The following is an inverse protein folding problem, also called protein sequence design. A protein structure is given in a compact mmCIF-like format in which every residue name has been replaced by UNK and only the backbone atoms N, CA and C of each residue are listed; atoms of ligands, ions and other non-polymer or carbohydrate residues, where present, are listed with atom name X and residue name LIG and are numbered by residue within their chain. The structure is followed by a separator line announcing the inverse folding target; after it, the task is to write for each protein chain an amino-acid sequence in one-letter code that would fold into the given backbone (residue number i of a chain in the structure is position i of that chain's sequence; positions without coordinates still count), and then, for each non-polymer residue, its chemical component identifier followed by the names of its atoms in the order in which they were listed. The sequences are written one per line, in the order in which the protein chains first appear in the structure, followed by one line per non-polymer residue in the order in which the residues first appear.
data_IF_874819693988
#
_entry.id   IF_874819693988
#
_cell.length_a   1.000
_cell.length_b   1.000
_cell.length_c   1.000
_cell.angle_alpha   90.00
_cell.angle_beta   90.00
_cell.angle_gamma   90.00
#
_symmetry.space_group_name_H-M   'P 1'
#
loop_
_entity.id
_entity.type
_entity.pdbx_description
1 polymer ?
#
# COMPACT_ATOMS: atom_id res chain seq x y z
N UNK A 1 4.57 -9.73 -16.97
CA UNK A 1 5.93 -8.78 -16.32
C UNK A 1 5.78 -7.79 -17.39
N UNK A 2 6.47 -7.79 -18.73
CA UNK A 2 6.56 -7.21 -20.00
C UNK A 2 5.82 -5.71 -20.19
N UNK A 3 4.64 -5.97 -19.84
CA UNK A 3 2.77 -5.14 -20.11
C UNK A 3 3.03 -4.02 -18.90
N UNK A 4 3.42 -4.65 -18.19
CA UNK A 4 3.38 -3.83 -16.44
C UNK A 4 4.92 -2.41 -16.50
N UNK A 5 6.18 -3.12 -16.67
CA UNK A 5 7.41 -2.64 -16.62
C UNK A 5 7.21 -1.02 -17.27
N UNK A 6 6.55 -0.63 -18.40
CA UNK A 6 6.44 0.35 -19.26
C UNK A 6 5.88 1.33 -18.15
N UNK A 7 5.25 1.09 -17.07
CA UNK A 7 4.73 1.75 -16.29
C UNK A 7 5.55 2.04 -15.24
N UNK A 8 6.20 1.18 -14.41
CA UNK A 8 7.06 1.41 -13.77
C UNK A 8 7.94 2.50 -13.09
N UNK A 9 8.14 3.02 -12.50
CA UNK A 9 9.44 3.82 -11.55
C UNK A 9 10.05 3.29 -11.48
N UNK A 10 9.64 2.13 -10.27
CA UNK A 10 10.46 1.07 -9.60
C UNK A 10 10.00 -0.46 -10.03
N UNK A 11 10.65 -1.41 -9.93
CA UNK A 11 10.45 -3.02 -9.70
C UNK A 11 11.38 -3.20 -8.49
N UNK A 12 10.79 -3.77 -7.45
CA UNK A 12 11.67 -3.69 -6.41
C UNK A 12 11.36 -5.06 -5.51
N UNK A 13 12.16 -6.00 -5.00
CA UNK A 13 11.68 -7.02 -3.85
C UNK A 13 11.50 -6.81 -2.69
N UNK A 14 10.28 -6.95 -2.42
CA UNK A 14 9.77 -6.20 -0.95
C UNK A 14 9.55 -7.93 -0.07
N UNK A 15 9.77 -7.67 0.95
CA UNK A 15 9.26 -8.83 1.94
C UNK A 15 8.96 -10.21 1.13
N UNK A 16 9.57 -10.62 0.22
CA UNK A 16 9.16 -11.59 -0.47
C UNK A 16 8.48 -11.75 -1.66
N UNK A 17 8.23 -10.40 -2.15
CA UNK A 17 6.73 -9.92 -3.33
C UNK A 17 7.95 -9.36 -4.11
N UNK A 18 7.75 -9.47 -5.39
CA UNK A 18 7.47 -8.97 -6.76
C UNK A 18 6.86 -7.54 -6.78
N UNK A 19 7.37 -5.97 -6.28
CA UNK A 19 6.45 -5.02 -6.57
C UNK A 19 6.58 -4.11 -7.91
N UNK A 20 5.95 -3.97 -8.13
CA UNK A 20 5.70 -3.06 -9.44
C UNK A 20 4.93 -1.44 -9.10
N UNK A 21 6.21 -0.77 -8.81
CA UNK A 21 5.85 0.92 -7.99
C UNK A 21 5.24 1.72 -9.38
N UNK A 22 3.76 2.17 -9.43
CA UNK A 22 3.39 3.02 -10.91
C UNK A 22 4.39 4.41 -11.01
N UNK A 23 5.01 4.56 -11.83
CA UNK A 23 4.61 5.99 -11.87
C UNK A 23 3.48 7.20 -11.67
N UNK A 24 4.24 7.94 -11.34
CA UNK A 24 2.50 9.04 -10.87
C UNK A 24 2.30 9.51 -12.57
N UNK A 25 3.39 9.75 -13.11
CA UNK A 25 3.20 10.26 -14.75
C UNK A 25 2.27 8.97 -15.58
N UNK A 26 2.29 7.89 -14.98
CA UNK A 26 1.43 6.59 -15.81
C UNK A 26 0.14 6.90 -15.62
N UNK A 27 -0.14 7.23 -14.35
CA UNK A 27 -1.40 6.96 -14.15
C UNK A 27 -2.79 7.09 -14.49
N UNK A 28 -3.22 7.84 -15.20
CA UNK A 28 -4.31 8.08 -16.30
C UNK A 28 -4.14 6.90 -17.17
N UNK A 29 -3.02 6.71 -18.19
CA UNK A 29 -2.65 5.60 -18.61
C UNK A 29 -2.85 4.28 -18.64
N UNK A 30 -2.88 4.10 -17.34
CA UNK A 30 -2.77 2.54 -16.67
C UNK A 30 -4.45 2.09 -16.66
N UNK A 31 -5.61 3.53 -16.66
CA UNK A 31 -6.62 3.14 -16.73
C UNK A 31 -6.92 2.99 -17.86
N UNK A 32 -6.57 3.05 -19.19
CA UNK A 32 -7.20 2.77 -20.08
C UNK A 32 -6.60 1.81 -20.76
N UNK A 33 -5.59 1.25 -20.33
CA UNK A 33 -4.83 -0.19 -20.79
C UNK A 33 -5.63 -1.56 -20.50
N UNK A 34 -6.72 -1.92 -21.15
CA UNK A 34 -8.23 -2.33 -21.06
C UNK A 34 -7.07 -4.26 -20.85
N UNK A 35 -6.40 -3.99 -21.64
CA UNK A 35 -5.46 -5.74 -21.71
C UNK A 35 -4.54 -5.80 -20.34
N UNK A 36 -4.09 -4.90 -19.68
CA UNK A 36 -3.31 -4.74 -18.62
C UNK A 36 -4.42 -4.97 -17.62
N UNK A 37 -5.14 -4.42 -17.32
CA UNK A 37 -6.61 -4.68 -16.90
C UNK A 37 -6.83 -5.65 -16.44
N UNK A 38 -7.24 -6.26 -17.42
CA UNK A 38 -7.94 -7.93 -17.72
C UNK A 38 -6.70 -8.78 -17.42
N UNK A 39 -5.84 -8.63 -17.69
CA UNK A 39 -4.35 -9.26 -17.20
C UNK A 39 -4.18 -9.20 -15.66
N UNK A 40 -4.31 -8.06 -15.16
CA UNK A 40 -4.35 -7.81 -13.76
C UNK A 40 -5.49 -8.24 -12.72
N UNK A 41 -6.30 -8.52 -13.53
CA UNK A 41 -7.82 -8.73 -13.07
C UNK A 41 -8.69 -7.70 -12.07
N UNK A 42 -8.00 -6.58 -12.61
CA UNK A 42 -8.16 -5.45 -12.01
C UNK A 42 -9.37 -3.95 -12.76
N UNK A 43 -10.16 -3.24 -11.98
CA UNK A 43 -11.14 -2.32 -12.54
C UNK A 43 -10.28 -0.97 -12.31
N UNK A 44 -11.00 -0.32 -13.50
CA UNK A 44 -10.45 1.36 -13.10
C UNK A 44 -10.75 2.09 -11.88
N UNK A 45 -12.24 1.34 -11.68
CA UNK A 45 -12.91 1.91 -10.69
C UNK A 45 -12.09 1.83 -9.09
N UNK A 46 -11.57 0.88 -8.94
CA UNK A 46 -10.45 0.70 -7.64
C UNK A 46 -9.30 1.25 -8.39
N UNK A 47 -8.45 1.35 -8.89
CA UNK A 47 -7.16 2.23 -9.28
C UNK A 47 -7.33 3.59 -9.29
N UNK A 48 -8.94 4.24 -9.78
CA UNK A 48 -8.74 5.37 -9.62
C UNK A 48 -8.58 5.64 -7.81
N UNK A 49 -9.23 4.90 -6.93
CA UNK A 49 -8.98 5.17 -5.51
C UNK A 49 -7.78 5.28 -5.21
N UNK A 50 -6.98 4.22 -5.32
CA UNK A 50 -5.29 4.04 -5.19
C UNK A 50 -4.66 5.35 -5.44
N UNK A 51 -4.75 6.04 -6.98
CA UNK A 51 -4.55 6.75 -7.47
C UNK A 51 -4.64 8.15 -6.82
N UNK A 52 -6.21 8.57 -6.54
CA UNK A 52 -6.64 9.54 -5.78
C UNK A 52 -5.96 9.92 -4.20
N UNK A 53 -5.64 8.40 -3.86
CA UNK A 53 -5.25 8.84 -2.44
C UNK A 53 -3.79 8.75 -2.39
N UNK A 54 -3.12 8.42 -3.36
CA UNK A 54 -0.95 9.38 -3.62
C UNK A 54 -1.51 10.27 -4.24
N UNK A 55 -2.19 10.64 -5.11
CA UNK A 55 -2.38 12.08 -5.29
C UNK A 55 -2.47 13.32 -4.17
N UNK A 56 -3.45 12.87 -3.44
CA UNK A 56 -3.46 13.91 -2.73
C UNK A 56 -3.13 13.72 -0.85
N UNK A 57 -2.82 12.41 -0.81
CA UNK A 57 -2.26 12.16 0.89
C UNK A 57 -0.58 12.81 0.88
N UNK A 58 0.13 12.02 -0.12
CA UNK A 58 1.73 12.17 -0.45
C UNK A 58 1.94 11.78 -1.45
N UNK A 59 1.74 12.86 -2.58
CA UNK A 59 1.91 12.55 -3.98
C UNK A 59 3.56 12.05 -4.51
N UNK A 60 4.70 12.93 -3.12
CA UNK A 60 5.97 12.40 -3.77
C UNK A 60 6.53 11.13 -3.26
N UNK A 61 5.61 10.09 -2.40
CA UNK A 61 6.09 9.52 -1.42
C UNK A 61 5.43 8.16 -1.52
N UNK A 62 3.74 8.19 -1.67
CA UNK A 62 2.49 7.78 -1.47
C UNK A 62 2.76 7.03 -3.09
N UNK A 63 2.95 5.82 -3.28
CA UNK A 63 2.49 5.41 -5.13
C UNK A 63 1.69 4.11 -5.08
N UNK A 64 0.70 4.65 -6.46
CA UNK A 64 0.06 3.07 -6.53
C UNK A 64 0.87 2.01 -6.93
N UNK A 65 1.27 0.99 -6.46
CA UNK A 65 1.91 -0.52 -7.03
C UNK A 65 1.33 -1.96 -6.89
N UNK A 66 1.79 -2.70 -7.73
CA UNK A 66 1.32 -4.01 -7.94
C UNK A 66 1.95 -5.03 -7.27
N UNK A 67 1.51 -6.55 -6.40
CA UNK A 67 2.27 -7.21 -6.18
C UNK A 67 2.05 -8.22 -6.65
N UNK A 68 2.63 -9.06 -7.07
CA UNK A 68 2.01 -10.47 -7.50
C UNK A 68 2.64 -11.82 -6.72
N UNK A 69 1.75 -12.07 -6.41
CA UNK A 69 1.65 -13.40 -4.99
C UNK A 69 1.50 -15.21 -5.95
N UNK A 70 2.29 -15.91 -6.23
CA UNK A 70 2.73 -16.70 -6.84
C UNK A 70 2.09 -17.98 -6.25
N UNK A 71 1.71 -17.82 -4.98
CA UNK A 71 1.27 -19.17 -3.90
C UNK A 71 -0.23 -18.69 -3.99
N UNK A 72 -0.88 -18.15 -5.03
CA UNK A 72 -2.34 -18.05 -4.56
C UNK A 72 -3.12 -18.13 -5.90
N UNK A 73 -4.96 -18.68 -6.28
CA UNK A 73 -4.97 -19.15 -6.94
C UNK A 73 -5.10 -17.66 -7.87
N UNK A 74 -5.25 -18.32 -9.45
CA UNK A 74 -5.17 -17.42 -10.31
C UNK A 74 -5.52 -15.86 -10.36
N UNK A 75 -7.06 -15.67 -9.79
CA UNK A 75 -7.97 -14.43 -9.97
C UNK A 75 -7.27 -13.33 -8.78
N UNK A 76 -6.23 -13.95 -7.59
CA UNK A 76 -5.94 -13.59 -6.51
C UNK A 76 -4.04 -12.97 -6.68
N UNK A 77 -3.50 -13.94 -7.61
CA UNK A 77 -1.94 -13.56 -7.71
C UNK A 77 -1.88 -12.12 -8.06
N UNK A 78 -2.60 -10.83 -8.87
CA UNK A 78 -2.45 -9.79 -8.30
C UNK A 78 -3.07 -9.04 -7.64
N UNK A 79 -2.07 -8.47 -6.28
CA UNK A 79 -2.84 -7.20 -5.47
C UNK A 79 -2.79 -5.90 -5.78
N UNK A 80 -3.39 -5.05 -5.71
CA UNK A 80 -3.37 -3.46 -5.81
C UNK A 80 -3.06 -3.40 -4.31
N UNK A 81 -2.16 -2.17 -4.50
CA UNK A 81 -1.52 -1.64 -2.97
C UNK A 81 -1.37 -0.41 -3.20
N UNK A 82 -0.59 0.58 -2.01
CA UNK A 82 0.68 1.67 -1.78
C UNK A 82 1.55 0.88 -1.50
N UNK A 83 2.75 1.92 -1.96
CA UNK A 83 4.08 1.91 -1.84
C UNK A 83 4.25 3.21 -1.41
N UNK A 84 4.41 3.31 0.02
CA UNK A 84 4.91 4.16 0.84
C UNK A 84 6.89 4.57 0.50
N UNK A 85 7.45 5.32 0.08
CA UNK A 85 8.67 5.77 -0.25
C UNK A 85 9.32 6.67 1.34
N UNK A 86 10.49 6.17 1.71
CA UNK A 86 10.84 7.22 2.51
C UNK A 86 12.47 6.72 2.42
N UNK A 87 13.55 7.81 2.01
CA UNK A 87 14.59 7.77 1.33
C UNK A 87 14.72 6.67 -0.34
N UNK A 88 15.64 6.00 -0.04
CA UNK A 88 15.88 4.80 -0.99
C UNK A 88 15.08 4.02 -0.94
N UNK A 89 14.06 3.64 0.18
CA UNK A 89 13.50 2.69 0.19
C UNK A 89 11.88 2.62 0.49
N UNK A 90 11.87 1.42 -0.21
CA UNK A 90 9.70 1.43 -0.48
C UNK A 90 9.37 0.41 0.49
N UNK A 91 8.14 -0.05 1.24
CA UNK A 91 7.36 -0.12 2.13
C UNK A 91 5.89 -0.06 1.40
N UNK A 92 5.79 -1.70 1.95
CA UNK A 92 4.45 -2.08 1.64
C UNK A 92 3.44 -1.63 2.81
N UNK A 93 2.43 -0.88 2.34
CA UNK A 93 1.36 0.02 3.29
C UNK A 93 0.01 -0.24 2.89
N UNK A 94 -0.85 0.06 4.13
CA UNK A 94 -2.26 0.02 3.81
C UNK A 94 -2.53 1.40 4.31
N UNK A 95 -3.25 2.06 3.20
CA UNK A 95 -3.60 3.59 3.42
C UNK A 95 -5.16 3.47 4.55
N UNK A 96 -5.48 4.46 5.07
CA UNK A 96 -6.72 4.82 5.87
C UNK A 96 -6.81 6.34 5.86
N UNK A 97 -7.91 7.26 5.87
CA UNK A 97 -8.40 8.89 5.71
C UNK A 97 -8.41 8.84 7.74
N UNK A 98 -8.48 7.90 8.19
CA UNK A 98 -8.55 7.87 9.97
C UNK A 98 -8.70 6.88 10.13
N UNK A 99 -8.72 6.77 11.84
CA UNK A 99 -8.31 6.07 12.43
C UNK A 99 -9.42 6.10 14.19
N UNK A 100 -9.90 4.81 14.32
CA UNK A 100 -10.59 4.77 15.43
C UNK A 100 -10.12 4.05 16.87
N UNK A 101 -9.67 4.95 17.76
CA UNK A 101 -9.51 4.78 19.24
C UNK A 101 -9.98 4.12 19.97
N UNK A 102 -9.50 2.66 20.15
CA UNK A 102 -10.15 1.84 20.72
C UNK A 102 -11.04 2.06 22.42
N UNK A 103 -9.93 3.18 22.70
CA UNK A 103 -9.90 3.40 24.33
C UNK A 103 -11.36 4.27 24.71
N UNK A 104 -11.12 5.38 23.76
CA UNK A 104 -12.24 6.32 23.81
C UNK A 104 -13.29 6.64 23.07
N UNK A 105 -13.33 5.49 21.60
CA UNK A 105 -14.08 5.99 20.83
C UNK A 105 -13.95 7.16 19.65
N UNK A 106 -12.82 7.80 20.07
CA UNK A 106 -12.91 8.99 19.46
C UNK A 106 -12.07 8.59 17.78
N UNK A 107 -12.71 9.59 16.80
CA UNK A 107 -12.41 8.92 15.43
C UNK A 107 -11.45 10.45 15.26
N UNK A 108 -9.99 9.77 14.89
CA UNK A 108 -8.79 10.53 14.03
C UNK A 108 -8.69 10.81 13.10
N UNK A 109 -9.61 11.78 12.41
CA UNK A 109 -9.34 12.04 10.98
C UNK A 109 -7.97 12.72 10.39
N UNK A 110 -7.03 11.76 9.71
CA UNK A 110 -6.22 12.07 9.46
C UNK A 110 -5.29 10.90 8.15
N UNK A 111 -4.74 10.92 6.89
CA UNK A 111 -4.52 10.74 5.56
C UNK A 111 -3.30 9.93 7.08
N UNK A 112 -3.35 8.48 7.74
CA UNK A 112 -2.40 7.51 8.05
C UNK A 112 -2.07 6.30 7.03
N UNK A 113 -1.21 6.08 7.22
CA UNK A 113 -0.49 4.71 6.75
C UNK A 113 0.13 4.22 7.79
N UNK A 114 -0.39 2.02 7.58
CA UNK A 114 0.26 1.24 8.38
C UNK A 114 1.19 0.13 7.23
N UNK A 115 2.05 -0.39 8.17
CA UNK A 115 2.90 -1.26 7.29
C UNK A 115 1.71 -2.65 6.85
N UNK A 116 1.58 -3.23 5.57
CA UNK A 116 0.66 -4.26 5.35
C UNK A 116 0.50 -5.50 5.90
N UNK A 117 2.02 -5.72 6.62
CA UNK A 117 1.70 -6.99 8.10
C UNK A 117 0.74 -6.94 8.95
N UNK A 118 0.09 -5.45 9.12
CA UNK A 118 -0.37 -5.03 10.60
C UNK A 118 -1.90 -5.23 10.08
N UNK A 119 -2.01 -4.58 8.81
CA UNK A 119 -3.45 -4.48 8.27
C UNK A 119 -3.54 -5.99 7.54
N UNK A 120 -3.03 -6.59 7.31
CA UNK A 120 -3.40 -8.41 6.55
C UNK A 120 -2.47 -9.34 7.46
N UNK A 121 -2.73 -9.67 8.13
CA UNK A 121 -1.59 -10.87 8.27
C UNK A 121 -1.35 -11.70 7.81
N UNK A 122 -2.10 -11.91 6.52
CA UNK A 122 -1.88 -13.77 5.67
C UNK A 122 -1.00 -12.72 4.74
N UNK A 123 -1.08 -12.02 4.14
CA UNK A 123 -0.61 -11.18 3.06
C UNK A 123 0.77 -11.57 2.65
N UNK A 124 1.40 -11.97 3.34
CA UNK A 124 3.24 -12.40 2.79
C UNK A 124 3.02 -13.91 3.18
N UNK A 125 1.89 -14.32 3.20
CA UNK A 125 1.83 -16.08 3.55
C UNK A 125 2.44 -16.52 2.25
N UNK A 126 3.05 -17.89 2.90
CA UNK A 126 4.02 -18.41 1.60
C UNK A 126 4.71 -18.01 1.32
N UNK A 127 5.37 -16.50 1.38
CA UNK A 127 6.58 -15.79 1.25
C UNK A 127 7.56 -15.81 1.82
N UNK A 128 9.66 -15.85 1.35
CA UNK A 128 10.49 -16.65 2.41
C UNK A 128 10.11 -15.67 3.48
N UNK A 129 9.20 -14.54 3.59
CA UNK A 129 9.40 -13.27 4.81
C UNK A 129 7.74 -13.36 4.99
N UNK A 130 7.34 -14.46 6.19
CA UNK A 130 5.71 -14.70 6.19
C UNK A 130 5.21 -13.74 7.32
N UNK A 131 6.09 -12.77 8.34
CA UNK A 131 5.75 -11.97 9.24
C UNK A 131 7.22 -10.98 9.25
N UNK A 132 7.20 -10.39 8.02
CA UNK A 132 8.67 -8.87 8.48
C UNK A 132 8.15 -8.25 9.43
N UNK A 133 9.51 -7.50 9.64
CA UNK A 133 9.80 -6.67 10.64
C UNK A 133 8.88 -5.50 10.66
N UNK A 134 8.60 -5.01 11.45
CA UNK A 134 7.84 -3.74 10.92
C UNK A 134 8.82 -2.20 10.71
N UNK A 135 8.76 -1.77 10.10
CA UNK A 135 10.03 -0.95 9.34
C UNK A 135 9.79 0.39 10.50
N UNK A 136 11.30 0.73 11.30
CA UNK A 136 11.09 1.95 12.32
C UNK A 136 10.37 3.14 12.08
N UNK A 137 10.05 3.30 11.02
CA UNK A 137 8.94 4.44 10.83
C UNK A 137 7.64 4.42 11.19
N UNK A 138 7.06 3.78 11.57
CA UNK A 138 6.19 3.42 12.28
C UNK A 138 5.92 3.07 13.11
N UNK A 139 5.35 3.92 13.85
CA UNK A 139 5.39 3.84 15.30
C UNK A 139 4.21 3.60 15.85
N UNK A 140 3.93 3.50 17.37
CA UNK A 140 2.71 3.78 18.14
C UNK A 140 2.49 5.17 18.13
N UNK A 141 1.39 5.91 17.70
CA UNK A 141 0.92 7.19 17.87
C UNK A 141 0.41 7.08 19.23
N UNK A 142 0.04 8.42 19.70
CA UNK A 142 -1.38 8.22 20.95
C UNK A 142 -2.29 9.36 20.33
N UNK A 143 -3.21 8.90 21.10
CA UNK A 143 -5.10 9.39 20.40
C UNK A 143 -4.75 10.64 21.17
N UNK A 144 -4.71 11.50 20.43
CA UNK A 144 -5.42 12.88 20.75
C UNK A 144 -6.01 13.44 21.60
N UNK A 145 -7.52 12.80 21.96
CA UNK A 145 -7.81 13.02 22.81
C UNK A 145 -7.79 12.42 23.99
N UNK A 146 -7.46 11.33 24.12
CA UNK A 146 -6.92 9.99 25.88
C UNK A 146 -5.85 10.04 26.10
N UNK A 147 -5.01 10.38 24.98
CA UNK A 147 -3.52 9.86 25.46
C UNK A 147 -3.17 8.81 24.84
N UNK A 148 -3.77 7.49 24.82
CA UNK A 148 -3.48 6.52 25.12
C UNK A 148 -2.74 6.03 23.65
N UNK A 149 -1.85 4.85 23.76
CA UNK A 149 -1.51 4.72 22.13
C UNK A 149 -2.35 3.84 21.94
N UNK A 150 -2.20 4.21 19.97
CA UNK A 150 -3.16 3.13 19.60
C UNK A 150 -2.85 1.61 18.53
N UNK A 151 -3.48 1.00 18.50
CA UNK A 151 -3.12 -0.80 18.64
C UNK A 151 -2.24 -0.46 17.46
N UNK A 152 -2.02 -0.26 16.38
CA UNK A 152 -1.02 -0.68 14.94
C UNK A 152 0.02 0.81 15.16
N UNK A 153 1.09 -0.14 14.30
CA UNK A 153 2.51 0.94 13.89
C UNK A 153 1.98 1.69 12.86
N UNK A 154 1.46 2.98 13.14
CA UNK A 154 1.07 4.31 11.90
C UNK A 154 2.17 5.41 11.71
N UNK A 155 2.49 5.87 10.30
CA UNK A 155 2.66 6.96 10.03
C UNK A 155 1.55 7.68 9.69
N UNK A 156 1.71 9.11 10.50
CA UNK A 156 0.61 10.27 10.11
C UNK A 156 1.29 11.15 8.92
N UNK A 157 0.57 11.30 7.63
CA UNK A 157 1.46 12.04 6.60
C UNK A 157 1.00 13.34 6.37
N UNK A 158 0.14 13.92 7.27
CA UNK A 158 0.15 15.33 7.73
C UNK A 158 1.69 16.08 8.05
#
# INVERSE_FOLDING_TARGET
MKLLEKYCLKIDYIDGLYTYIISPQFYDRILEDHELLSYLKKSPTELRTFIKQAREAAPEQLYLAFTHHPNRIENYQWSTLHCFKNGEHFYHVFFRSSWLCRECGYLYQAPIIMPMAEADAIYYSGTKDNDPAIPSIFRKINCPNCGKPLQNHLLDLH
#
